data_IF_697485974690
#
_entry.id   IF_697485974690
#
_cell.length_a   1.000
_cell.length_b   1.000
_cell.length_c   1.000
_cell.angle_alpha   90.00
_cell.angle_beta   90.00
_cell.angle_gamma   90.00
#
_symmetry.space_group_name_H-M   'P 1'
#
loop_
_entity.id
_entity.type
_entity.pdbx_description
1 polymer ?
#
# COMPACT_ATOMS: atom_id res chain seq x y z
N UNK A 1 -12.69 40.38 61.02
CA UNK A 1 -11.67 39.87 59.73
C UNK A 1 -11.59 38.03 59.97
N UNK A 2 -12.12 37.46 58.94
CA UNK A 2 -12.39 36.24 59.61
C UNK A 2 -11.77 35.48 57.93
N UNK A 3 -9.97 35.04 58.80
CA UNK A 3 -8.91 33.99 57.58
C UNK A 3 -9.42 33.08 57.88
N UNK A 4 -9.70 32.66 56.14
CA UNK A 4 -9.78 31.14 56.45
C UNK A 4 -9.00 30.69 56.11
N UNK A 5 -8.65 29.10 57.01
CA UNK A 5 -7.63 28.70 56.98
C UNK A 5 -7.31 28.25 55.23
N UNK A 6 -5.72 27.93 54.72
CA UNK A 6 -5.51 27.25 53.51
C UNK A 6 -5.19 26.00 53.72
N UNK A 7 -5.95 25.04 52.87
CA UNK A 7 -6.39 23.82 52.75
C UNK A 7 -4.58 23.02 52.27
N UNK A 8 -4.05 22.72 53.34
CA UNK A 8 -2.28 21.98 53.00
C UNK A 8 -2.96 20.76 51.98
N UNK A 9 -2.49 20.55 50.64
CA UNK A 9 -2.66 19.72 49.90
C UNK A 9 -1.91 18.67 51.03
N UNK A 10 -2.41 17.38 50.76
CA UNK A 10 -2.15 16.06 51.39
C UNK A 10 -0.94 15.30 50.59
N UNK A 11 -0.04 15.10 51.21
CA UNK A 11 1.41 14.53 50.37
C UNK A 11 0.89 13.24 49.93
N UNK A 12 0.17 12.47 50.87
CA UNK A 12 -0.08 11.14 49.64
C UNK A 12 -0.76 11.08 48.40
N UNK A 13 -1.64 12.12 48.39
CA UNK A 13 -2.02 12.33 46.83
C UNK A 13 -0.99 13.15 45.84
N UNK A 14 -0.27 13.34 45.98
CA UNK A 14 0.70 13.87 45.16
C UNK A 14 1.33 12.72 45.00
N UNK A 15 2.07 11.67 45.94
CA UNK A 15 3.17 10.39 45.77
C UNK A 15 2.29 9.48 44.86
N UNK A 16 0.97 9.46 44.69
CA UNK A 16 0.00 8.57 44.25
C UNK A 16 0.14 8.75 42.82
N UNK A 17 -0.15 10.35 42.28
CA UNK A 17 -0.38 11.02 41.05
C UNK A 17 1.22 10.98 40.24
N UNK A 18 2.60 11.08 41.05
CA UNK A 18 3.46 10.86 40.24
C UNK A 18 3.87 9.24 40.05
N UNK A 19 3.52 9.02 40.95
CA UNK A 19 3.63 6.54 40.60
C UNK A 19 2.95 6.36 39.64
N UNK A 20 1.67 6.94 39.49
CA UNK A 20 1.29 6.56 38.41
C UNK A 20 1.35 6.84 37.05
N UNK A 21 2.05 8.30 36.87
CA UNK A 21 2.66 8.77 35.82
C UNK A 21 4.44 8.37 35.72
N UNK A 22 4.87 7.18 36.65
CA UNK A 22 5.86 6.46 36.19
C UNK A 22 5.52 5.33 35.99
N UNK A 23 4.32 4.88 36.44
CA UNK A 23 4.15 3.63 35.75
C UNK A 23 3.68 3.32 34.24
N UNK A 24 3.06 4.48 33.77
CA UNK A 24 2.90 4.85 32.89
C UNK A 24 3.97 4.95 31.58
N UNK A 25 5.00 5.76 31.95
CA UNK A 25 6.39 5.90 31.59
C UNK A 25 6.97 4.43 31.19
N UNK A 26 7.16 3.74 32.12
CA UNK A 26 7.68 2.25 31.86
C UNK A 26 7.14 1.74 31.50
N UNK A 27 6.08 1.46 31.25
CA UNK A 27 5.02 0.39 30.14
C UNK A 27 5.44 0.86 28.47
N UNK A 28 6.37 2.14 28.10
CA UNK A 28 6.42 2.56 26.82
C UNK A 28 8.08 2.03 26.12
N UNK A 29 8.70 1.86 27.47
CA UNK A 29 10.21 1.26 27.12
C UNK A 29 10.54 -0.44 26.57
N UNK A 30 9.31 -1.28 27.01
CA UNK A 30 9.19 -2.50 26.54
C UNK A 30 8.87 -2.55 24.98
N UNK A 31 8.91 -1.78 24.32
CA UNK A 31 8.34 -2.02 23.05
C UNK A 31 9.94 -2.63 22.19
N UNK A 32 10.09 -4.19 22.33
CA UNK A 32 11.03 -4.91 21.65
C UNK A 32 11.21 -3.49 19.95
N UNK A 33 12.46 -3.70 19.50
CA UNK A 33 12.30 -3.05 18.17
C UNK A 33 12.35 -4.95 17.00
N UNK A 34 10.93 -4.95 17.31
CA UNK A 34 10.59 -5.59 15.88
C UNK A 34 10.65 -5.02 14.94
N UNK A 35 11.37 -5.56 13.95
CA UNK A 35 11.65 -4.46 12.27
C UNK A 35 11.04 -4.43 12.16
N UNK A 36 9.77 -3.47 12.43
CA UNK A 36 8.07 -3.11 11.58
C UNK A 36 8.62 -3.36 10.51
N UNK A 37 7.61 -4.19 9.91
CA UNK A 37 7.57 -4.13 8.36
C UNK A 37 7.45 -2.93 7.64
N UNK A 38 7.98 -2.19 6.81
CA UNK A 38 7.75 -0.84 6.95
C UNK A 38 7.54 -0.74 4.69
N UNK A 39 6.47 -0.22 4.15
CA UNK A 39 5.86 -0.48 3.27
C UNK A 39 6.10 0.60 2.83
N UNK A 40 6.91 0.26 1.45
CA UNK A 40 7.29 1.14 0.80
C UNK A 40 6.38 1.65 -0.62
N UNK A 41 6.07 2.27 -0.82
CA UNK A 41 5.77 2.80 -1.84
C UNK A 41 6.42 3.76 -3.16
N UNK A 42 5.58 3.54 -4.39
CA UNK A 42 6.28 4.25 -5.48
C UNK A 42 4.79 4.79 -6.22
N UNK A 43 4.54 5.70 -6.70
CA UNK A 43 3.43 6.85 -7.52
C UNK A 43 3.43 7.74 -8.50
N UNK A 44 5.22 7.38 -9.12
CA UNK A 44 4.93 7.57 -10.31
C UNK A 44 4.58 6.88 -11.58
N UNK A 45 3.51 7.48 -12.22
CA UNK A 45 2.80 6.62 -13.19
C UNK A 45 4.07 6.48 -14.11
N UNK A 46 3.83 5.04 -14.74
CA UNK A 46 4.60 4.31 -16.30
C UNK A 46 3.46 3.90 -17.28
N UNK A 47 3.66 4.74 -17.97
CA UNK A 47 2.45 4.18 -19.47
C UNK A 47 3.14 2.78 -19.82
N UNK A 48 2.31 1.86 -20.01
CA UNK A 48 2.80 0.55 -20.78
C UNK A 48 2.84 0.58 -22.28
N UNK A 49 3.67 0.59 -23.19
CA UNK A 49 3.38 0.99 -24.65
C UNK A 49 2.74 -0.64 -25.06
N UNK A 50 1.72 -0.40 -26.28
CA UNK A 50 1.48 -1.94 -26.74
C UNK A 50 2.29 -2.27 -27.61
N UNK A 51 3.15 -2.64 -27.08
CA UNK A 51 4.10 -3.03 -27.95
C UNK A 51 4.56 -4.23 -27.62
N UNK A 52 5.71 -5.47 -28.12
CA UNK A 52 6.06 -6.93 -27.53
C UNK A 52 7.42 -6.52 -26.36
N UNK A 53 7.71 -5.28 -26.65
CA UNK A 53 8.72 -5.05 -25.80
C UNK A 53 8.20 -4.53 -24.69
N UNK A 54 7.27 -3.72 -24.34
CA UNK A 54 6.60 -2.95 -23.10
C UNK A 54 7.19 -2.07 -22.29
N UNK A 55 7.34 -2.42 -20.90
CA UNK A 55 8.36 -1.73 -19.92
C UNK A 55 8.65 -2.71 -18.77
N UNK A 56 9.93 -3.01 -18.70
CA UNK A 56 10.71 -3.15 -17.75
C UNK A 56 10.65 -2.38 -16.44
N UNK A 57 10.31 -2.95 -15.19
CA UNK A 57 10.09 -2.20 -13.97
C UNK A 57 11.15 -2.94 -13.06
N UNK A 58 12.16 -2.47 -12.31
CA UNK A 58 12.73 -2.57 -10.91
C UNK A 58 11.68 -2.34 -10.32
N UNK A 59 10.96 -3.22 -8.78
CA UNK A 59 10.41 -2.52 -8.14
C UNK A 59 10.88 -2.17 -6.32
N UNK A 60 12.14 -2.33 -6.82
CA UNK A 60 12.89 -1.82 -5.34
C UNK A 60 13.41 -0.90 -5.61
N UNK A 61 13.47 -0.33 -7.18
CA UNK A 61 14.24 0.83 -7.03
C UNK A 61 13.17 1.89 -7.86
N UNK A 62 12.20 1.74 -8.56
CA UNK A 62 11.66 2.49 -9.50
C UNK A 62 12.00 2.62 -10.88
N UNK A 63 13.37 2.22 -10.94
CA UNK A 63 14.05 2.43 -12.22
C UNK A 63 12.99 1.61 -13.51
N UNK A 64 12.90 2.05 -14.72
CA UNK A 64 11.68 1.46 -16.18
C UNK A 64 12.28 1.98 -17.24
N UNK A 65 12.48 1.10 -17.97
CA UNK A 65 12.86 1.36 -19.51
C UNK A 65 12.30 0.00 -20.35
N UNK A 66 12.33 -0.02 -22.07
CA UNK A 66 12.08 -0.94 -22.63
C UNK A 66 12.83 -2.20 -22.73
N UNK A 67 13.97 -1.93 -22.11
CA UNK A 67 14.72 -2.86 -22.37
C UNK A 67 14.87 -3.48 -21.16
N UNK A 68 15.34 -4.83 -20.57
CA UNK A 68 15.64 -5.00 -19.89
C UNK A 68 17.71 -5.06 -19.30
N UNK A 69 18.39 -4.30 -20.48
CA UNK A 69 19.53 -4.61 -20.10
C UNK A 69 20.01 -2.77 -19.90
N UNK A 70 18.67 -1.98 -19.84
CA UNK A 70 18.58 -0.77 -19.42
C UNK A 70 18.06 -0.78 -17.70
N UNK A 71 17.30 -1.59 -17.20
CA UNK A 71 16.77 -1.86 -15.38
C UNK A 71 17.75 -3.16 -15.16
N UNK A 72 18.84 -3.01 -14.73
CA UNK A 72 19.50 -4.14 -14.18
C UNK A 72 18.27 -4.72 -12.51
N UNK A 73 18.19 -6.15 -12.03
CA UNK A 73 17.55 -6.10 -11.39
C UNK A 73 15.71 -6.24 -11.69
N UNK A 74 15.61 -6.28 -12.88
CA UNK A 74 14.26 -5.94 -13.06
C UNK A 74 13.45 -6.94 -12.82
N UNK A 75 11.87 -6.67 -12.36
CA UNK A 75 11.13 -7.37 -11.48
C UNK A 75 10.03 -7.94 -12.28
N UNK A 76 9.16 -6.70 -12.95
CA UNK A 76 7.97 -6.70 -13.74
C UNK A 76 7.82 -6.32 -14.58
N UNK A 77 7.41 -7.02 -15.86
CA UNK A 77 7.25 -6.25 -17.04
C UNK A 77 6.35 -6.41 -17.96
N UNK A 78 5.06 -5.83 -17.67
CA UNK A 78 3.77 -5.62 -18.53
C UNK A 78 3.94 -4.97 -19.84
N UNK A 79 3.34 -5.63 -20.80
CA UNK A 79 3.45 -5.32 -22.36
C UNK A 79 2.59 -5.44 -23.33
N UNK A 80 2.58 -5.44 -24.69
CA UNK A 80 1.30 -5.77 -25.44
C UNK A 80 1.53 -7.13 -26.04
N UNK A 81 1.03 -8.48 -25.85
CA UNK A 81 0.90 -9.38 -26.79
C UNK A 81 0.10 -9.43 -27.88
N UNK A 82 0.12 -9.56 -28.61
CA UNK A 82 -1.06 -9.24 -30.22
C UNK A 82 -1.91 -8.23 -29.64
N UNK A 83 -1.79 -7.16 -29.34
CA UNK A 83 -2.30 -6.40 -28.76
C UNK A 83 -3.41 -6.51 -27.07
N UNK A 84 -2.95 -7.49 -26.78
CA UNK A 84 -3.47 -7.72 -25.25
C UNK A 84 -2.80 -7.29 -24.23
N UNK A 85 -2.86 -6.72 -23.43
CA UNK A 85 -1.88 -6.84 -22.10
C UNK A 85 -1.81 -7.91 -21.44
N UNK A 86 -0.20 -8.20 -21.27
CA UNK A 86 0.25 -9.39 -20.81
C UNK A 86 1.18 -9.23 -19.52
N UNK A 87 1.58 -10.12 -18.84
CA UNK A 87 2.71 -9.43 -17.24
C UNK A 87 4.14 -10.63 -17.89
N UNK A 88 5.33 -10.18 -17.67
CA UNK A 88 6.44 -10.91 -17.39
C UNK A 88 7.23 -10.78 -16.19
N UNK A 89 7.27 -11.64 -15.36
CA UNK A 89 8.28 -11.70 -14.46
C UNK A 89 9.65 -11.93 -14.45
N UNK A 90 10.22 -11.86 -13.90
CA UNK A 90 11.69 -12.02 -13.78
C UNK A 90 12.04 -13.93 -13.04
N UNK A 91 12.16 -14.42 -13.42
CA UNK A 91 12.35 -15.87 -13.15
C UNK A 91 13.45 -16.36 -12.25
N UNK A 92 14.51 -15.11 -12.11
CA UNK A 92 15.85 -15.28 -10.99
C UNK A 92 15.59 -14.77 -10.28
N UNK A 93 16.51 -15.58 -9.08
CA UNK A 93 16.22 -17.11 -8.87
C UNK A 93 14.97 -17.73 -9.28
N UNK A 94 14.96 -18.91 -9.21
CA UNK A 94 13.90 -20.17 -9.74
C UNK A 94 12.66 -19.74 -9.44
N UNK A 95 11.68 -19.27 -9.31
CA UNK A 95 10.09 -19.50 -8.79
C UNK A 95 10.36 -17.86 -7.02
N UNK A 96 11.48 -17.04 -7.46
CA UNK A 96 11.32 -16.02 -7.23
C UNK A 96 10.09 -14.93 -7.22
N UNK A 97 9.87 -14.80 -8.72
CA UNK A 97 8.55 -13.60 -8.60
C UNK A 97 7.63 -14.13 -9.19
N UNK A 98 6.60 -13.55 -9.44
CA UNK A 98 4.80 -13.58 -9.75
C UNK A 98 4.31 -12.97 -9.70
N UNK A 99 3.02 -13.08 -10.41
CA UNK A 99 1.71 -12.26 -9.79
C UNK A 99 0.41 -13.20 -8.60
N UNK A 100 -0.09 -12.98 -8.05
CA UNK A 100 -0.95 -13.61 -7.52
C UNK A 100 -2.20 -14.41 -8.87
N UNK A 101 -2.19 -15.28 -8.47
CA UNK A 101 -3.10 -15.96 -9.50
C UNK A 101 -3.97 -17.37 -8.74
N UNK A 102 -5.28 -17.30 -9.78
CA UNK A 102 -6.22 -18.48 -8.74
C UNK A 102 -5.27 -19.71 -8.98
N UNK A 103 -4.39 -19.95 -9.73
CA UNK A 103 -3.46 -21.65 -9.57
C UNK A 103 -2.30 -21.11 -10.32
N UNK A 104 -1.19 -21.77 -10.53
CA UNK A 104 0.14 -21.66 -10.30
C UNK A 104 0.58 -21.32 -11.83
N UNK A 105 -0.56 -21.88 -12.57
CA UNK A 105 -0.77 -21.48 -14.44
C UNK A 105 -1.55 -20.21 -15.20
N UNK A 106 -2.32 -19.35 -13.53
CA UNK A 106 -2.88 -18.39 -13.56
C UNK A 106 -4.68 -18.97 -13.37
N UNK A 107 -5.46 -18.02 -14.08
CA UNK A 107 -5.58 -16.83 -14.28
C UNK A 107 -4.70 -15.55 -13.31
N UNK A 108 -4.22 -14.50 -13.17
CA UNK A 108 -3.73 -13.54 -12.73
C UNK A 108 -5.47 -12.91 -11.93
N UNK A 109 -5.01 -12.60 -10.81
CA UNK A 109 -6.29 -12.32 -10.02
C UNK A 109 -6.00 -10.51 -9.88
N UNK A 110 -7.66 -10.02 -10.35
CA UNK A 110 -7.24 -8.50 -9.79
C UNK A 110 -8.51 -8.82 -8.82
N UNK A 111 -7.23 -8.10 -7.55
CA UNK A 111 -7.20 -7.77 -5.83
C UNK A 111 -8.83 -7.09 -5.49
N UNK A 112 -9.00 -7.17 -4.61
CA UNK A 112 -9.95 -5.89 -4.32
C UNK A 112 -9.07 -5.18 -2.96
N UNK A 113 -9.65 -4.30 -2.69
CA UNK A 113 -8.98 -3.84 -1.60
C UNK A 113 -9.28 -4.80 -0.26
N UNK A 114 -8.85 -4.76 0.74
CA UNK A 114 -8.70 -5.63 2.10
C UNK A 114 -7.67 -7.04 1.46
N UNK A 115 -7.02 -7.33 0.44
CA UNK A 115 -6.94 -8.81 0.01
C UNK A 115 -5.49 -8.90 0.51
N UNK A 116 -4.99 -9.65 1.29
CA UNK A 116 -3.81 -9.94 1.83
C UNK A 116 -3.42 -10.65 1.15
N UNK A 117 -1.70 -10.16 0.43
CA UNK A 117 -0.57 -10.97 -0.37
C UNK A 117 0.65 -11.46 0.67
N UNK A 118 0.80 -12.69 0.50
CA UNK A 118 2.07 -13.24 1.61
C UNK A 118 2.36 -14.53 0.50
N UNK A 119 3.26 -15.49 1.45
CA UNK A 119 3.86 -16.62 1.22
C UNK A 119 3.01 -17.83 1.04
N UNK A 120 1.71 -17.50 1.50
CA UNK A 120 0.38 -18.95 0.89
C UNK A 120 -0.01 -18.25 0.37
N UNK A 121 -0.12 -17.05 -0.44
CA UNK A 121 -0.58 -16.83 -1.43
C UNK A 121 -0.45 -17.83 -3.49
N UNK A 122 -1.14 -17.97 -4.18
CA UNK A 122 -0.78 -18.58 -5.18
C UNK A 122 0.14 -17.73 -6.32
N UNK A 123 1.04 -18.10 -6.93
CA UNK A 123 1.92 -17.09 -7.73
C UNK A 123 2.13 -17.92 -9.02
N UNK A 124 2.03 -17.19 -10.09
CA UNK A 124 2.08 -17.27 -11.30
C UNK A 124 2.94 -16.75 -11.90
N UNK A 125 3.87 -16.93 -12.94
CA UNK A 125 4.62 -16.16 -14.19
C UNK A 125 4.39 -16.67 -15.49
N UNK A 126 3.44 -17.32 -15.48
CA UNK A 126 2.57 -17.54 -16.87
C UNK A 126 2.77 -16.25 -17.61
N UNK A 127 3.03 -16.20 -19.03
CA UNK A 127 3.31 -14.96 -19.95
C UNK A 127 2.47 -15.41 -21.27
N UNK A 128 1.16 -15.41 -20.80
CA UNK A 128 0.13 -15.74 -21.49
C UNK A 128 -0.90 -14.84 -21.50
N UNK A 129 -1.34 -14.42 -22.75
CA UNK A 129 -2.28 -13.25 -22.29
C UNK A 129 -3.72 -13.74 -22.08
N UNK A 130 -4.09 -15.11 -22.54
CA UNK A 130 -5.40 -15.73 -21.54
C UNK A 130 -5.61 -15.78 -19.78
N UNK A 131 -4.37 -14.99 -19.64
CA UNK A 131 -3.86 -15.33 -17.81
C UNK A 131 -4.04 -13.93 -17.53
N UNK A 132 -4.42 -13.16 -18.43
CA UNK A 132 -4.61 -11.50 -17.89
C UNK A 132 -5.81 -11.06 -18.07
N UNK A 133 -6.79 -11.86 -18.45
CA UNK A 133 -8.40 -11.49 -18.72
C UNK A 133 -9.16 -10.35 -17.84
N UNK A 134 -8.81 -10.23 -16.63
CA UNK A 134 -9.12 -9.43 -15.66
C UNK A 134 -8.93 -8.24 -15.34
N UNK A 135 -7.50 -7.96 -16.45
CA UNK A 135 -6.85 -6.69 -16.77
C UNK A 135 -7.07 -6.18 -17.85
N UNK A 136 -8.19 -6.72 -18.46
CA UNK A 136 -8.60 -6.16 -19.69
C UNK A 136 -9.82 -5.43 -20.02
N UNK A 137 -10.25 -5.04 -18.87
CA UNK A 137 -11.72 -4.06 -18.58
C UNK A 137 -11.18 -2.53 -18.02
N UNK A 138 -11.76 -1.67 -18.98
CA UNK A 138 -11.93 -0.12 -18.14
C UNK A 138 -11.89 -0.45 -16.45
N UNK A 139 -10.64 0.56 -15.79
CA UNK A 139 -10.79 0.94 -14.58
C UNK A 139 -9.59 0.68 -13.38
N UNK A 140 -9.51 0.86 -12.56
CA UNK A 140 -8.26 0.27 -11.70
C UNK A 140 -8.21 -0.77 -11.33
N UNK A 141 -7.34 -1.34 -12.02
CA UNK A 141 -6.85 -2.72 -11.69
C UNK A 141 -5.68 -3.18 -10.38
N UNK A 142 -5.50 -4.52 -9.47
CA UNK A 142 -4.69 -3.98 -8.84
C UNK A 142 -4.26 -5.41 -8.58
N UNK A 143 -2.81 -5.99 -9.01
CA UNK A 143 -1.86 -7.31 -9.29
C UNK A 143 -0.94 -7.42 -8.05
N UNK A 144 -1.28 -8.09 -7.15
CA UNK A 144 -0.71 -8.58 -6.74
C UNK A 144 0.26 -9.57 -7.29
N UNK A 145 1.75 -9.29 -5.86
CA UNK A 145 3.02 -9.74 -6.36
C UNK A 145 3.73 -10.31 -5.32
N UNK A 146 4.90 -11.54 -5.73
CA UNK A 146 6.04 -11.50 -5.42
C UNK A 146 7.74 -11.33 -6.14
N UNK A 147 8.41 -10.68 -5.48
CA UNK A 147 9.79 -10.39 -6.27
C UNK A 147 10.88 -10.97 -5.15
N UNK A 148 11.98 -10.97 -6.31
CA UNK A 148 13.48 -11.12 -5.29
C UNK A 148 14.03 -9.59 -5.24
N UNK A 149 14.49 -9.54 -3.77
CA UNK A 149 15.23 -8.24 -3.26
C UNK A 149 16.14 -8.76 -2.95
N UNK A 150 17.17 -7.89 -4.14
CA UNK A 150 18.21 -8.27 -4.31
C UNK A 150 19.25 -7.49 -3.10
N UNK A 151 18.87 -6.72 -2.42
CA UNK A 151 19.46 -6.05 -1.47
C UNK A 151 19.26 -6.66 0.00
N UNK A 152 18.52 -7.45 0.61
CA UNK A 152 17.92 -8.46 1.10
C UNK A 152 18.21 -9.78 1.53
N UNK A 153 18.49 -10.13 -0.56
CA UNK A 153 18.10 -11.71 -0.75
C UNK A 153 17.35 -12.71 -0.40
N UNK A 154 15.85 -11.53 -0.50
CA UNK A 154 14.56 -12.01 0.49
C UNK A 154 13.71 -12.25 -0.60
N UNK A 155 12.47 -12.76 -0.69
CA UNK A 155 11.06 -12.25 -0.93
C UNK A 155 10.66 -11.83 -0.42
N UNK A 156 10.01 -10.57 -1.23
CA UNK A 156 9.05 -9.56 -0.60
C UNK A 156 7.82 -10.00 -1.41
N UNK A 157 6.52 -9.03 -0.73
CA UNK A 157 5.47 -9.17 -1.57
C UNK A 157 4.80 -7.91 -1.32
N UNK A 158 4.28 -7.81 -2.72
CA UNK A 158 3.28 -6.36 -2.98
C UNK A 158 2.28 -6.30 -3.75
N UNK A 159 2.15 -5.37 -4.20
CA UNK A 159 0.84 -5.25 -5.08
C UNK A 159 1.34 -3.78 -6.00
N UNK A 160 0.68 -4.06 -7.14
CA UNK A 160 0.57 -3.02 -8.59
C UNK A 160 -0.50 -2.40 -8.51
N UNK A 161 -0.79 -1.38 -9.07
CA UNK A 161 -2.03 -0.79 -9.05
C UNK A 161 -2.08 -0.08 -10.40
N UNK A 162 -3.15 -0.41 -11.38
CA UNK A 162 -3.15 -0.09 -12.97
C UNK A 162 -4.08 0.57 -13.57
N UNK A 163 -4.06 1.04 -14.01
CA UNK A 163 -5.37 1.78 -14.60
C UNK A 163 -5.47 1.25 -16.50
N UNK A 164 -6.55 0.28 -16.87
CA UNK A 164 -6.64 -0.49 -18.18
C UNK A 164 -7.99 -0.18 -18.55
N UNK A 165 -7.45 -0.25 -19.82
CA UNK A 165 -9.15 0.37 -20.77
C UNK A 165 -9.37 -1.19 -21.61
N UNK A 166 -10.82 -1.58 -21.89
CA UNK A 166 -11.07 -2.54 -22.00
C UNK A 166 -11.46 -2.22 -23.90
N UNK A 167 -11.30 -3.90 -24.63
CA UNK A 167 -11.83 -4.78 -24.37
C UNK A 167 -10.39 -5.38 -23.81
N UNK A 168 -9.04 -4.94 -24.17
CA UNK A 168 -7.89 -5.90 -24.33
C UNK A 168 -6.92 -5.25 -23.60
N UNK A 169 -7.19 -4.24 -22.75
CA UNK A 169 -6.33 -3.68 -21.79
C UNK A 169 -5.44 -2.23 -21.83
N UNK A 170 -5.51 -2.10 -23.26
CA UNK A 170 -5.13 -1.04 -23.56
C UNK A 170 -6.00 0.50 -24.20
N UNK A 171 -5.96 1.64 -23.92
CA UNK A 171 -4.35 1.77 -22.83
C UNK A 171 -3.90 1.60 -21.39
N UNK A 172 -2.95 1.26 -21.24
CA UNK A 172 -2.38 0.58 -19.43
C UNK A 172 -1.73 1.64 -19.13
N UNK A 173 -1.34 2.12 -17.94
CA UNK A 173 -0.84 2.89 -17.19
C UNK A 173 -0.63 2.13 -15.91
N UNK A 174 0.60 1.68 -15.20
CA UNK A 174 1.06 1.80 -13.94
C UNK A 174 0.60 2.66 -13.00
N UNK A 175 0.23 2.81 -12.34
CA UNK A 175 -0.11 4.21 -11.47
C UNK A 175 0.75 4.01 -10.42
N UNK A 176 1.16 3.01 -9.39
CA UNK A 176 1.80 3.06 -8.91
C UNK A 176 2.28 1.59 -8.28
N UNK A 177 2.82 1.14 -7.16
CA UNK A 177 2.78 -0.28 -6.61
C UNK A 177 3.64 0.27 -5.12
N UNK A 178 2.97 -1.34 -4.27
CA UNK A 178 3.46 -1.13 -2.55
C UNK A 178 4.24 -2.46 -2.82
N UNK A 179 5.19 -2.22 -1.42
CA UNK A 179 5.36 -3.79 -1.05
C UNK A 179 6.25 -3.52 0.52
N UNK A 180 6.30 -4.71 1.27
CA UNK A 180 6.76 -5.16 2.49
C UNK A 180 8.05 -5.19 1.81
N UNK A 181 9.19 -4.58 2.97
CA UNK A 181 10.54 -4.87 2.53
C UNK A 181 11.37 -5.69 3.45
N UNK A 182 10.36 -6.52 4.74
CA UNK A 182 11.12 -7.75 5.47
C UNK A 182 10.21 -8.77 4.80
N UNK A 183 9.79 -9.37 3.97
CA UNK A 183 9.07 -10.59 3.47
C UNK A 183 8.27 -10.69 4.12
N UNK A 184 7.00 -9.82 5.01
CA UNK A 184 6.05 -9.82 5.49
C UNK A 184 4.88 -9.63 4.70
N UNK A 185 3.67 -9.83 5.23
CA UNK A 185 2.54 -10.02 4.45
C UNK A 185 2.10 -8.76 4.17
N UNK A 186 1.30 -8.08 3.32
CA UNK A 186 0.86 -6.65 2.88
C UNK A 186 -0.79 -6.60 2.76
N UNK A 187 -1.50 -5.96 2.77
CA UNK A 187 -2.61 -5.70 2.70
C UNK A 187 -2.77 -4.70 1.83
N UNK A 188 -3.73 -5.02 0.88
CA UNK A 188 -4.08 -4.15 -0.57
C UNK A 188 -5.14 -2.88 0.07
N UNK A 189 -4.13 -1.81 -0.05
CA UNK A 189 -5.41 -0.23 0.34
C UNK A 189 -5.16 0.58 -0.14
N UNK A 190 -6.36 1.43 0.13
CA UNK A 190 -6.88 2.80 -1.06
C UNK A 190 -4.79 3.42 -1.58
N UNK A 191 -4.82 4.32 -2.51
CA UNK A 191 -3.92 5.03 -2.42
C UNK A 191 -3.85 5.81 -1.55
N UNK A 192 -1.92 6.27 -0.70
CA UNK A 192 -2.48 7.10 0.11
C UNK A 192 -2.94 8.43 0.14
N UNK A 193 -2.97 9.17 -1.59
CA UNK A 193 -3.24 10.58 -1.65
C UNK A 193 -4.95 10.27 -1.47
N UNK A 194 -5.56 9.17 -1.92
CA UNK A 194 -7.49 8.91 -1.49
C UNK A 194 -7.69 8.68 -0.28
N UNK A 195 -6.44 8.47 0.61
CA UNK A 195 -6.92 8.36 1.92
C UNK A 195 -6.74 9.80 2.89
N UNK A 196 -5.65 10.56 2.17
CA UNK A 196 -5.57 12.16 2.34
C UNK A 196 -6.42 12.61 2.25
N UNK A 197 -7.20 12.86 1.30
CA UNK A 197 -8.89 13.71 0.44
C UNK A 197 -10.02 12.95 1.33
N UNK A 198 -9.67 12.21 1.55
CA UNK A 198 -10.97 11.67 2.43
C UNK A 198 -10.81 12.16 3.72
N UNK A 199 -9.37 11.97 4.66
CA UNK A 199 -9.54 12.72 5.79
C UNK A 199 -9.47 14.29 5.91
N UNK A 200 -9.10 14.81 4.98
CA UNK A 200 -9.29 16.49 4.63
C UNK A 200 -10.74 16.87 4.58
N UNK A 201 -11.69 15.81 3.99
CA UNK A 201 -12.77 16.11 3.20
C UNK A 201 -13.65 15.69 4.51
N UNK A 202 -13.57 14.90 5.70
CA UNK A 202 -13.83 14.70 6.98
C UNK A 202 -13.87 15.81 8.02
N UNK A 203 -12.84 16.45 8.22
CA UNK A 203 -12.21 17.46 8.99
C UNK A 203 -12.85 18.45 8.47
N UNK A 204 -13.26 18.65 7.09
CA UNK A 204 -13.93 20.04 6.91
C UNK A 204 -15.13 20.04 7.08
N UNK A 205 -16.31 18.85 6.71
CA UNK A 205 -17.54 18.42 7.09
C UNK A 205 -17.81 18.70 8.67
N UNK A 206 -16.93 18.14 9.40
CA UNK A 206 -16.72 18.70 10.98
C UNK A 206 -16.60 19.85 11.71
N UNK A 207 -15.70 20.56 10.62
CA UNK A 207 -15.81 22.10 10.96
C UNK A 207 -16.80 22.71 11.11
N UNK A 208 -17.53 22.16 9.79
CA UNK A 208 -18.64 23.05 8.88
C UNK A 208 -19.97 23.14 10.24
N UNK A 209 -19.92 21.56 10.69
CA UNK A 209 -20.81 20.97 11.64
C UNK A 209 -21.08 21.64 12.70
N UNK A 210 -19.84 21.85 13.44
CA UNK A 210 -19.66 22.44 15.20
C UNK A 210 -19.75 24.31 14.29
N UNK A 211 -19.63 24.48 13.78
CA UNK A 211 -19.86 26.44 13.11
C UNK A 211 -21.25 26.17 13.21
N UNK A 212 -21.77 25.85 12.97
CA UNK A 212 -23.27 25.59 12.76
C UNK A 212 -24.32 25.37 14.05
N UNK A 213 -23.63 24.40 14.55
CA UNK A 213 -24.08 24.10 16.41
C UNK A 213 -23.91 25.59 16.92
N UNK A 214 -22.92 25.46 16.77
CA UNK A 214 -22.54 27.40 17.64
C UNK A 214 -23.20 28.36 16.98
N UNK A 215 -23.65 28.53 16.31
CA UNK A 215 -24.95 29.68 16.12
C UNK A 215 -26.58 29.60 16.39
N UNK A 216 -27.03 27.88 16.47
CA UNK A 216 -27.67 27.98 16.79
C UNK A 216 -27.67 27.74 18.30
N UNK A 217 -27.04 27.67 19.47
CA UNK A 217 -27.05 27.35 20.60
C UNK A 217 -27.24 29.14 21.14
N UNK A 218 -26.43 29.91 20.21
CA UNK A 218 -26.60 31.37 20.46
C UNK A 218 -27.90 32.07 19.95
N UNK A 219 -28.66 31.50 19.06
CA UNK A 219 -29.89 31.72 18.99
C UNK A 219 -31.14 31.29 19.68
N UNK A 220 -30.75 30.41 20.57
CA UNK A 220 -31.53 29.89 21.82
C UNK A 220 -31.43 30.48 23.10
N UNK A 221 -30.24 31.31 23.33
CA UNK A 221 -30.37 32.05 24.75
C UNK A 221 -30.22 33.52 24.48
N UNK A 222 -31.28 34.36 22.89
CA UNK A 222 -31.95 35.29 23.28
C UNK A 222 -32.96 35.63 23.21
#
# INVERSE_FOLDING_TARGET
>A
MNISPVSTLDPSNVALRLGMCAAALAGTAAMTNDAHAVVINFTTPIMVPNTFAGVYINLLTGANAPTTAAVPGWDFGPWGNANTLSFFFNGTPANSSGGVAGTTLGPYLNLPLGSVISAASTFSASTSNLQTTAFQSTGTSRLGFRFFNEATSAINYGYVTMQTTGPLGFPATVTGWSFENNGSAITVVPEPASALMLSMGALALGAVGLRRKRRLDRQLAS
#
